data_IF_326493463054
#
_entry.id   IF_326493463054
#
_cell.length_a   1.000
_cell.length_b   1.000
_cell.length_c   1.000
_cell.angle_alpha   90.00
_cell.angle_beta   90.00
_cell.angle_gamma   90.00
#
_symmetry.space_group_name_H-M   'P 1'
#
loop_
_entity.id
_entity.type
_entity.pdbx_description
1 polymer ?
#
# COMPACT_ATOMS: atom_id res chain seq x y z
N UNK A 1 22.64 6.67 -17.84
CA UNK A 1 21.81 7.03 -16.95
C UNK A 1 20.60 6.58 -16.45
N UNK A 2 20.60 5.39 -15.61
CA UNK A 2 19.59 4.42 -15.40
C UNK A 2 18.79 5.15 -14.78
N UNK A 3 17.46 5.72 -15.75
CA UNK A 3 15.69 6.19 -15.04
C UNK A 3 15.56 5.13 -15.02
N UNK A 4 14.92 4.81 -13.69
CA UNK A 4 14.06 3.98 -13.19
C UNK A 4 12.81 4.31 -13.95
N UNK A 5 11.90 3.35 -14.28
CA UNK A 5 10.26 3.26 -14.29
C UNK A 5 9.21 2.84 -13.36
N UNK A 6 8.31 3.47 -12.94
CA UNK A 6 7.68 3.08 -12.14
C UNK A 6 6.68 1.74 -12.56
N UNK A 7 6.58 0.60 -12.34
CA UNK A 7 6.06 -0.45 -12.83
C UNK A 7 4.87 -0.43 -12.48
N UNK A 8 4.06 0.53 -11.58
CA UNK A 8 2.72 0.94 -11.15
C UNK A 8 1.95 2.02 -12.04
N UNK A 9 2.59 2.48 -12.92
CA UNK A 9 1.97 3.89 -13.53
C UNK A 9 2.52 4.23 -14.80
N UNK A 10 3.74 3.37 -14.87
CA UNK A 10 4.43 3.29 -17.03
C UNK A 10 5.57 4.70 -16.74
N UNK A 11 5.29 5.67 -15.32
CA UNK A 11 6.34 6.88 -16.14
C UNK A 11 7.08 6.73 -15.25
N UNK A 12 8.63 7.50 -15.69
CA UNK A 12 9.16 7.71 -15.77
C UNK A 12 9.25 7.93 -13.62
N UNK A 13 10.43 7.52 -12.91
CA UNK A 13 10.33 7.85 -11.49
C UNK A 13 11.57 8.68 -11.39
N UNK A 14 11.70 9.84 -10.92
CA UNK A 14 12.77 10.59 -10.34
C UNK A 14 13.73 9.98 -9.32
N UNK A 15 14.73 10.30 -8.75
CA UNK A 15 15.62 10.03 -8.08
C UNK A 15 14.55 10.79 -6.58
N UNK A 16 14.00 11.70 -6.53
CA UNK A 16 13.25 12.17 -5.43
C UNK A 16 12.16 11.58 -5.09
N UNK A 17 11.47 10.72 -5.82
CA UNK A 17 10.21 9.75 -5.77
C UNK A 17 10.31 8.83 -6.05
N UNK A 18 11.91 8.15 -6.56
CA UNK A 18 12.32 6.57 -6.29
C UNK A 18 12.29 6.10 -5.46
N UNK A 19 11.39 4.86 -5.02
CA UNK A 19 11.42 3.76 -3.94
C UNK A 19 11.75 2.65 -4.62
N UNK A 20 12.79 1.99 -4.23
CA UNK A 20 13.15 0.73 -5.01
C UNK A 20 12.54 -0.41 -4.34
N UNK A 21 11.60 -0.95 -4.81
CA UNK A 21 11.15 -2.38 -4.18
C UNK A 21 11.35 -3.54 -4.80
N UNK A 22 11.53 -4.97 -4.51
CA UNK A 22 11.93 -6.22 -5.02
C UNK A 22 12.83 -5.57 -6.62
N UNK A 23 13.64 -5.01 -6.24
CA UNK A 23 14.82 -4.29 -7.47
C UNK A 23 13.65 -3.98 -8.68
N UNK A 24 12.28 -3.51 -8.45
CA UNK A 24 11.58 -2.59 -8.88
C UNK A 24 11.60 -0.94 -8.54
N UNK A 25 11.55 -0.29 -9.89
CA UNK A 25 11.49 0.97 -9.16
C UNK A 25 9.75 1.76 -9.05
N UNK A 26 9.22 2.55 -7.95
CA UNK A 26 8.44 2.78 -7.68
C UNK A 26 7.87 4.09 -7.30
N UNK A 27 6.88 5.22 -7.76
CA UNK A 27 7.05 6.05 -7.06
C UNK A 27 6.06 6.06 -5.34
N UNK A 28 6.56 6.79 -4.67
CA UNK A 28 6.50 6.95 -2.79
C UNK A 28 4.87 6.97 -3.75
N UNK A 29 3.62 7.85 -3.92
CA UNK A 29 3.11 7.74 -4.50
C UNK A 29 2.40 6.46 -5.10
N UNK A 30 2.45 6.01 -6.29
CA UNK A 30 2.18 4.77 -6.19
C UNK A 30 2.41 3.32 -5.54
N UNK A 31 3.05 3.42 -4.51
CA UNK A 31 3.62 2.32 -3.92
C UNK A 31 1.88 2.13 -2.87
N UNK A 32 1.32 1.58 -3.83
CA UNK A 32 -0.59 1.33 -2.66
C UNK A 32 -0.81 -0.24 -3.03
N UNK A 33 -1.39 -0.21 -1.88
CA UNK A 33 -1.87 -1.74 -2.06
C UNK A 33 -2.79 -1.71 -3.19
N UNK A 34 -3.20 -2.96 -4.00
CA UNK A 34 -3.94 -3.57 -4.40
C UNK A 34 -5.58 -3.56 -4.35
N UNK A 35 -5.78 -4.23 -2.91
CA UNK A 35 -6.85 -4.56 -2.10
C UNK A 35 -7.42 -3.22 -1.96
N UNK A 36 -6.78 -2.36 -1.05
CA UNK A 36 -7.55 -1.11 -0.42
C UNK A 36 -6.96 -0.23 -1.12
N UNK A 37 -6.26 -0.31 -1.98
CA UNK A 37 -5.49 0.94 -2.78
C UNK A 37 -4.85 2.29 -2.15
N UNK A 38 -4.64 1.88 -0.90
CA UNK A 38 -4.31 2.60 0.24
C UNK A 38 -2.99 2.72 0.28
N UNK A 39 -2.45 4.04 0.49
CA UNK A 39 -0.82 4.45 0.38
C UNK A 39 -0.03 3.49 1.09
N UNK A 40 0.74 2.57 0.93
CA UNK A 40 2.00 1.86 2.01
C UNK A 40 2.79 2.58 2.20
N UNK A 41 3.88 2.17 3.14
CA UNK A 41 5.06 2.63 3.38
C UNK A 41 6.15 1.37 3.24
N UNK A 42 7.32 2.14 2.33
CA UNK A 42 7.99 0.67 2.42
C UNK A 42 8.96 0.48 3.91
N UNK A 43 8.65 0.76 4.95
CA UNK A 43 8.48 0.23 5.91
C UNK A 43 7.20 -0.72 6.35
N UNK A 44 6.28 -0.85 5.93
CA UNK A 44 5.06 -1.68 6.10
C UNK A 44 4.40 -1.68 4.79
N UNK A 45 4.90 -2.51 3.95
CA UNK A 45 4.75 -3.40 3.09
C UNK A 45 5.06 -4.77 2.89
N UNK A 46 4.35 -5.51 2.29
CA UNK A 46 4.02 -6.74 1.01
C UNK A 46 4.39 -7.03 0.28
N UNK A 47 5.09 -7.24 -0.95
CA UNK A 47 4.94 -7.65 -2.24
C UNK A 47 4.98 -8.85 -2.87
N UNK A 48 4.24 -9.46 -3.61
CA UNK A 48 4.16 -10.51 -4.17
C UNK A 48 4.10 -10.54 -5.68
N UNK A 49 4.60 -11.37 -6.40
CA UNK A 49 5.01 -11.77 -7.99
C UNK A 49 4.56 -10.32 -8.51
N UNK A 50 5.66 -9.40 -7.32
CA UNK A 50 5.15 -7.65 -8.31
C UNK A 50 4.21 -6.77 -7.82
N UNK A 51 3.15 -7.57 -7.40
CA UNK A 51 1.48 -6.74 -6.72
C UNK A 51 2.20 -6.52 -5.36
N UNK A 52 1.59 -5.20 -4.98
CA UNK A 52 2.07 -4.93 -3.73
C UNK A 52 0.48 -4.78 -2.59
N UNK A 53 1.12 -5.24 -1.51
CA UNK A 53 -0.06 -5.97 -0.43
C UNK A 53 0.32 -5.06 0.80
N UNK A 54 -0.86 -4.61 1.73
CA UNK A 54 -0.42 -4.17 3.54
C UNK A 54 -0.05 -5.47 3.83
N UNK A 55 0.87 -5.13 4.99
CA UNK A 55 0.71 -6.10 5.95
C UNK A 55 -0.88 -7.08 6.28
N UNK A 56 -1.50 -6.71 6.49
CA UNK A 56 -3.12 -7.30 6.94
C UNK A 56 -3.75 -7.48 5.91
N UNK A 57 -3.50 -7.11 4.92
CA UNK A 57 -4.02 -7.85 3.69
C UNK A 57 -3.49 -9.36 2.91
N UNK A 58 -1.77 -8.95 2.82
CA UNK A 58 -1.05 -9.65 2.19
C UNK A 58 -1.47 -11.15 3.65
N UNK A 59 -1.48 -10.85 4.70
CA UNK A 59 -1.46 -12.30 6.22
C UNK A 59 -2.62 -12.30 5.57
N UNK A 60 -3.82 -11.80 5.65
CA UNK A 60 -5.62 -11.62 5.31
C UNK A 60 -5.05 -13.05 4.20
N UNK A 61 -4.69 -12.78 2.62
CA UNK A 61 -4.67 -13.43 1.62
C UNK A 61 -4.10 -14.89 1.77
N UNK A 62 -2.78 -14.55 1.92
CA UNK A 62 -2.08 -16.32 2.34
C UNK A 62 -2.31 -17.03 3.61
N UNK A 63 -3.17 -16.70 5.05
CA UNK A 63 -3.60 -16.76 5.92
C UNK A 63 -4.94 -16.73 5.71
N UNK A 64 -5.81 -17.40 4.63
CA UNK A 64 -7.73 -17.67 4.18
C UNK A 64 -7.26 -19.09 4.19
N UNK A 65 -5.73 -19.66 4.58
CA UNK A 65 -5.63 -21.30 4.90
C UNK A 65 -5.60 -21.63 6.39
N UNK A 66 -6.11 -20.22 7.29
CA UNK A 66 -6.63 -20.36 8.64
C UNK A 66 -6.84 -18.97 9.80
N UNK A 67 -7.87 -18.62 9.47
CA UNK A 67 -8.31 -17.49 10.59
C UNK A 67 -7.79 -16.80 11.12
N UNK A 68 -7.95 -15.63 11.03
CA UNK A 68 -7.59 -13.61 11.98
C UNK A 68 -8.17 -13.17 11.61
N UNK A 69 -9.26 -12.91 13.00
CA UNK A 69 -9.69 -11.77 13.51
C UNK A 69 -8.57 -10.95 13.54
N UNK A 70 -8.43 -10.03 12.96
CA UNK A 70 -7.54 -8.75 13.55
C UNK A 70 -8.68 -7.02 13.70
N UNK A 71 -8.53 -6.72 14.59
CA UNK A 71 -9.64 -5.72 14.90
C UNK A 71 -9.02 -4.45 14.17
N UNK A 72 -9.05 -4.15 13.11
CA UNK A 72 -8.44 -2.74 12.35
C UNK A 72 -9.56 -1.88 12.74
N UNK A 73 -9.22 -1.18 14.14
CA UNK A 73 -9.28 0.24 14.85
C UNK A 73 -8.89 0.85 13.74
N UNK A 74 -9.65 1.16 12.74
CA UNK A 74 -9.74 2.79 11.73
C UNK A 74 -9.71 3.99 12.76
N UNK A 75 -8.20 4.24 12.68
CA UNK A 75 -8.51 6.05 13.12
C UNK A 75 -9.05 6.91 12.18
N UNK A 76 -10.01 6.51 11.40
CA UNK A 76 -10.02 7.79 10.13
C UNK A 76 -11.35 8.49 11.41
N UNK A 77 -10.50 9.66 11.77
CA UNK A 77 -11.29 11.25 11.87
C UNK A 77 -12.76 11.59 11.56
N UNK A 78 -13.89 11.97 11.97
CA UNK A 78 -14.13 12.54 13.44
C UNK A 78 -15.55 12.77 13.59
N UNK A 79 -15.91 13.00 14.87
CA UNK A 79 -17.07 13.22 15.73
C UNK A 79 -17.72 14.76 15.66
N UNK A 80 -17.98 14.94 14.41
CA UNK A 80 -18.95 16.36 14.56
C UNK A 80 -19.81 16.76 13.49
N UNK A 81 -21.29 16.10 13.69
CA UNK A 81 -22.15 16.98 13.43
C UNK A 81 -23.96 16.63 13.80
N UNK A 82 -23.57 17.39 14.96
CA UNK A 82 -25.13 17.72 15.66
C UNK A 82 -26.32 18.36 14.52
N UNK A 83 -27.46 17.82 14.91
CA UNK A 83 -28.98 18.11 14.27
C UNK A 83 -29.67 17.73 15.74
N UNK A 84 -30.06 18.13 16.79
CA UNK A 84 -30.89 18.39 17.38
C UNK A 84 -32.19 18.37 16.89
N UNK A 85 -33.27 17.19 17.55
CA UNK A 85 -34.43 18.05 17.36
C UNK A 85 -35.38 17.72 18.37
#
# INVERSE_FOLDING_TARGET
>A
MTQQKCKACDKTVYPVELLSADGVGYHKSCFKCTHCKSILQLSRYSSMDGVLYCKPHFEQLFKESGSFNKNFQSPFASPFTGLER
#
